data_IF_328310070786
#
_entry.id   IF_328310070786
#
_cell.length_a   1.000
_cell.length_b   1.000
_cell.length_c   1.000
_cell.angle_alpha   90.00
_cell.angle_beta   90.00
_cell.angle_gamma   90.00
#
_symmetry.space_group_name_H-M   'P 1'
#
loop_
_entity.id
_entity.type
_entity.pdbx_description
1 polymer ?
#
# COMPACT_ATOMS: atom_id res chain seq x y z
N UNK A 1 26.45 13.61 22.37
CA UNK A 1 26.01 14.68 21.29
C UNK A 1 24.65 14.60 20.81
N UNK A 2 24.48 16.20 20.36
CA UNK A 2 22.97 16.47 20.38
C UNK A 2 22.25 15.48 19.50
N UNK A 3 21.39 14.65 20.38
CA UNK A 3 19.88 14.14 19.95
C UNK A 3 19.24 14.69 18.45
N UNK A 4 19.43 13.63 17.39
CA UNK A 4 18.77 14.18 15.73
C UNK A 4 17.55 14.53 16.53
N UNK A 5 16.93 16.09 16.99
CA UNK A 5 15.48 16.26 17.26
C UNK A 5 14.93 16.36 15.39
N UNK A 6 13.80 15.59 15.40
CA UNK A 6 13.44 15.51 14.09
C UNK A 6 12.68 17.02 13.33
N UNK A 7 12.73 17.63 12.42
CA UNK A 7 12.16 19.21 11.82
C UNK A 7 10.76 19.24 12.03
N UNK A 8 10.95 20.42 13.16
CA UNK A 8 9.58 20.95 13.42
C UNK A 8 8.71 22.14 12.83
N UNK A 9 7.61 22.22 12.77
CA UNK A 9 7.09 23.14 12.34
C UNK A 9 7.46 24.79 13.18
N UNK A 10 7.60 25.17 12.36
CA UNK A 10 8.10 26.90 12.73
C UNK A 10 6.95 27.75 13.69
N UNK A 11 5.57 27.38 13.09
CA UNK A 11 4.56 28.44 13.80
C UNK A 11 3.97 27.55 14.82
N UNK A 12 3.51 26.12 15.38
CA UNK A 12 3.30 25.44 16.06
C UNK A 12 4.05 24.11 16.59
N UNK A 13 5.62 23.88 16.43
CA UNK A 13 6.75 22.90 17.06
C UNK A 13 6.04 21.47 16.57
N UNK A 14 5.28 21.24 15.77
CA UNK A 14 4.53 19.76 15.28
C UNK A 14 5.60 19.21 14.59
N UNK A 15 5.97 17.52 14.95
CA UNK A 15 6.97 17.41 13.93
C UNK A 15 6.77 17.05 12.48
N UNK A 16 7.67 17.20 11.45
CA UNK A 16 7.43 17.38 10.42
C UNK A 16 8.34 16.08 9.44
N UNK A 17 8.02 15.68 8.64
CA UNK A 17 8.61 14.27 8.10
C UNK A 17 10.23 15.00 7.65
N UNK A 18 10.60 13.71 7.81
CA UNK A 18 12.29 13.89 7.37
C UNK A 18 12.67 13.91 5.98
N UNK A 19 13.16 14.81 5.35
CA UNK A 19 13.39 14.95 3.95
C UNK A 19 14.45 13.67 3.01
N UNK A 20 13.73 14.02 1.72
CA UNK A 20 14.11 13.08 0.98
C UNK A 20 15.59 12.82 0.50
N UNK A 21 16.39 12.53 0.24
CA UNK A 21 17.49 12.89 -0.35
C UNK A 21 17.42 14.14 -1.89
N UNK A 22 18.43 14.90 -1.33
CA UNK A 22 18.50 16.14 -2.37
C UNK A 22 17.29 17.15 -1.96
N UNK A 23 16.55 16.36 -0.89
CA UNK A 23 15.36 17.73 -0.43
C UNK A 23 15.64 18.59 0.72
N UNK A 24 15.73 19.94 0.89
CA UNK A 24 15.73 20.69 2.47
C UNK A 24 14.41 19.86 3.08
N UNK A 25 14.34 20.41 4.54
CA UNK A 25 13.64 19.98 5.56
C UNK A 25 12.51 21.32 5.59
N UNK A 26 10.97 21.08 5.48
CA UNK A 26 10.13 21.70 5.47
C UNK A 26 10.10 22.51 6.62
N UNK A 27 9.17 23.56 6.76
CA UNK A 27 9.16 24.73 7.45
C UNK A 27 8.44 24.49 8.51
N UNK A 28 7.47 24.42 7.35
CA UNK A 28 5.55 24.32 7.69
C UNK A 28 4.90 23.01 7.19
N UNK A 29 3.83 22.89 8.68
CA UNK A 29 2.96 21.60 8.90
C UNK A 29 1.66 22.00 7.74
N UNK A 30 1.32 20.89 7.53
CA UNK A 30 0.41 20.90 6.39
C UNK A 30 -0.84 21.73 6.38
N UNK A 31 -0.99 22.03 8.06
CA UNK A 31 -2.10 22.85 8.49
C UNK A 31 -2.26 24.51 8.28
N UNK A 32 -0.66 24.46 8.52
CA UNK A 32 -0.45 26.21 8.20
C UNK A 32 -0.10 26.43 6.71
N UNK A 33 0.33 25.31 5.86
CA UNK A 33 0.52 25.47 4.70
C UNK A 33 -0.99 25.61 3.89
N UNK A 34 -1.58 25.18 4.38
CA UNK A 34 -3.23 24.91 3.79
C UNK A 34 -3.99 26.35 4.03
N UNK A 35 -3.82 27.21 5.17
CA UNK A 35 -3.59 28.27 5.52
C UNK A 35 -3.96 29.19 4.79
N UNK A 36 -1.96 29.15 4.31
CA UNK A 36 -1.83 30.37 3.55
C UNK A 36 -1.73 30.22 1.81
N UNK A 37 -2.36 28.71 1.68
CA UNK A 37 -3.04 28.42 0.11
C UNK A 37 -4.57 29.25 -0.12
N UNK A 38 -4.89 29.00 1.36
CA UNK A 38 -6.49 29.44 0.96
C UNK A 38 -6.65 31.00 1.08
N UNK A 39 -5.56 31.65 1.36
CA UNK A 39 -5.21 33.51 0.75
C UNK A 39 -5.23 33.47 -0.38
N UNK A 40 -4.54 32.49 -1.26
CA UNK A 40 -4.70 32.64 -2.65
C UNK A 40 -5.49 31.38 -3.60
N UNK A 41 -6.62 31.04 -2.92
CA UNK A 41 -7.60 30.69 -3.77
C UNK A 41 -7.53 30.92 -5.05
N UNK A 42 -8.21 32.18 -5.69
CA UNK A 42 -8.63 32.33 -6.88
C UNK A 42 -6.99 31.95 -7.59
N UNK A 43 -5.82 32.62 -7.14
CA UNK A 43 -5.26 32.05 -8.67
C UNK A 43 -4.66 30.92 -9.10
N UNK A 44 -5.00 29.68 -7.47
CA UNK A 44 -4.39 28.75 -7.38
C UNK A 44 -5.58 27.75 -8.39
N UNK A 45 -7.10 27.91 -8.04
CA UNK A 45 -7.89 27.29 -8.74
C UNK A 45 -7.85 27.36 -10.28
N UNK A 46 -7.43 28.77 -11.22
CA UNK A 46 -7.24 29.41 -12.34
C UNK A 46 -6.11 28.24 -12.83
N UNK A 47 -5.06 28.28 -12.01
CA UNK A 47 -3.82 27.23 -12.64
C UNK A 47 -3.88 25.97 -12.46
N UNK A 48 -4.63 24.99 -11.22
CA UNK A 48 -4.91 23.70 -10.99
C UNK A 48 -6.08 23.50 -12.05
N UNK A 49 -7.11 24.08 -11.98
CA UNK A 49 -7.88 24.05 -13.00
C UNK A 49 -8.85 24.68 -14.06
N UNK A 50 -7.88 24.80 -15.56
CA UNK A 50 -8.03 26.07 -16.46
C UNK A 50 -9.38 25.58 -17.16
N UNK A 51 -10.07 24.95 -16.61
CA UNK A 51 -11.03 24.98 -18.00
C UNK A 51 -12.19 25.31 -16.74
N UNK A 52 -12.28 25.82 -15.68
CA UNK A 52 -12.97 26.18 -14.75
C UNK A 52 -13.80 27.59 -14.95
N UNK A 53 -14.47 28.35 -14.07
CA UNK A 53 -15.57 29.02 -14.19
C UNK A 53 -15.82 29.38 -12.82
N UNK A 54 -15.96 30.98 -13.01
CA UNK A 54 -16.44 31.74 -11.59
C UNK A 54 -17.87 31.55 -11.34
N UNK A 55 -18.55 30.89 -10.84
CA UNK A 55 -20.30 31.23 -10.35
C UNK A 55 -20.32 31.94 -9.41
N UNK A 56 -20.84 32.98 -9.73
CA UNK A 56 -20.92 34.73 -8.68
C UNK A 56 -19.40 34.43 -8.45
N UNK A 57 -19.62 35.12 -7.17
CA UNK A 57 -18.62 35.83 -6.21
C UNK A 57 -17.30 34.74 -5.17
N UNK A 58 -18.72 33.61 -5.07
CA UNK A 58 -18.19 32.61 -3.83
C UNK A 58 -17.94 31.08 -4.22
N UNK A 59 -18.37 30.82 -5.56
CA UNK A 59 -17.61 29.43 -6.22
C UNK A 59 -16.69 29.76 -7.44
N UNK A 60 -15.79 28.84 -7.80
CA UNK A 60 -14.97 28.60 -8.69
C UNK A 60 -15.85 26.99 -8.97
N UNK A 61 -16.53 26.38 -10.37
CA UNK A 61 -16.66 25.54 -10.79
C UNK A 61 -15.37 24.44 -11.94
N UNK A 62 -16.06 23.11 -12.18
CA UNK A 62 -15.12 22.89 -13.03
C UNK A 62 -15.79 21.16 -13.04
N UNK A 63 -15.37 20.68 -14.03
CA UNK A 63 -15.84 18.94 -14.43
C UNK A 63 -15.07 18.27 -13.39
N UNK A 64 -14.23 18.08 -13.20
CA UNK A 64 -13.26 17.38 -11.99
C UNK A 64 -11.20 18.23 -12.18
N UNK A 65 -10.78 16.85 -11.18
CA UNK A 65 -9.65 17.12 -10.86
C UNK A 65 -8.72 17.14 -11.93
N UNK A 66 -8.96 17.18 -13.27
CA UNK A 66 -8.31 17.19 -14.41
C UNK A 66 -8.21 18.22 -15.15
N UNK A 67 -9.63 19.59 -14.63
CA UNK A 67 -9.14 20.79 -15.24
C UNK A 67 -10.38 21.06 -16.42
N UNK A 68 -11.44 19.82 -16.55
CA UNK A 68 -12.14 19.85 -17.72
C UNK A 68 -13.36 20.86 -17.62
N UNK A 69 -14.17 21.24 -18.28
CA UNK A 69 -15.35 21.58 -18.36
C UNK A 69 -16.09 21.32 -17.93
N UNK A 70 -17.08 22.05 -16.37
CA UNK A 70 -18.42 21.30 -16.31
C UNK A 70 -18.44 21.87 -14.87
N UNK A 71 -19.53 21.27 -13.71
CA UNK A 71 -20.01 22.25 -12.43
C UNK A 71 -19.59 20.88 -11.08
N UNK A 72 -19.59 19.76 -11.77
CA UNK A 72 -19.34 18.62 -10.88
C UNK A 72 -18.37 19.11 -9.75
N UNK A 73 -17.04 19.75 -10.13
CA UNK A 73 -16.36 20.27 -8.81
C UNK A 73 -16.48 21.27 -8.47
N UNK A 74 -16.42 21.90 -7.12
CA UNK A 74 -16.78 23.39 -6.50
C UNK A 74 -15.93 23.65 -6.03
N UNK A 75 -14.99 24.98 -6.16
CA UNK A 75 -13.78 25.27 -4.78
C UNK A 75 -14.59 26.81 -4.15
N UNK A 76 -14.65 26.59 -2.95
CA UNK A 76 -15.61 27.76 -2.39
C UNK A 76 -14.10 28.95 -2.53
N UNK A 77 -14.73 29.96 -2.51
CA UNK A 77 -13.77 31.14 -2.78
C UNK A 77 -13.83 32.19 -1.68
N UNK A 78 -14.81 32.08 -0.79
CA UNK A 78 -15.27 32.99 0.45
C UNK A 78 -16.13 32.51 1.74
N UNK A 79 -15.92 33.08 2.69
CA UNK A 79 -16.10 32.66 4.04
C UNK A 79 -15.50 31.59 4.78
N UNK A 80 -16.40 30.92 5.37
CA UNK A 80 -15.19 29.97 6.46
C UNK A 80 -15.08 29.18 5.95
N UNK A 81 -15.67 28.54 4.17
CA UNK A 81 -15.50 27.30 3.53
C UNK A 81 -14.10 27.80 2.54
N UNK A 82 -13.66 28.97 2.60
CA UNK A 82 -12.62 29.87 1.54
C UNK A 82 -11.39 28.56 1.24
N UNK A 83 -11.20 28.07 0.13
CA UNK A 83 -10.51 27.20 -0.38
C UNK A 83 -10.32 25.57 -0.40
N UNK A 84 -11.89 25.33 0.49
CA UNK A 84 -12.27 23.69 0.65
C UNK A 84 -12.76 23.40 -1.00
N UNK A 85 -12.66 22.44 -1.81
CA UNK A 85 -13.44 21.54 -2.62
C UNK A 85 -14.09 20.79 -2.43
N UNK A 86 -15.24 20.18 -3.37
CA UNK A 86 -15.59 19.10 -4.09
C UNK A 86 -15.80 18.64 -4.80
N UNK A 87 -15.46 17.19 -5.41
CA UNK A 87 -15.97 16.77 -6.64
C UNK A 87 -17.41 15.80 -6.10
N UNK A 88 -18.47 16.49 -6.81
CA UNK A 88 -19.84 15.72 -6.66
C UNK A 88 -20.02 14.21 -7.07
N UNK A 89 -19.16 14.28 -8.32
CA UNK A 89 -19.25 13.11 -9.43
C UNK A 89 -18.03 12.58 -8.60
N UNK A 90 -16.93 12.70 -8.47
CA UNK A 90 -15.95 11.65 -7.97
C UNK A 90 -16.25 11.03 -6.37
N UNK A 91 -16.78 11.68 -5.64
CA UNK A 91 -17.24 11.79 -4.16
C UNK A 91 -15.46 12.21 -3.11
N UNK A 92 -15.10 13.09 -4.05
CA UNK A 92 -13.41 13.29 -3.42
C UNK A 92 -13.93 15.00 -3.12
N UNK A 93 -13.15 15.35 -2.22
CA UNK A 93 -12.75 16.82 -1.61
C UNK A 93 -11.93 16.64 -0.47
N UNK A 94 -11.88 18.48 0.36
CA UNK A 94 -10.66 18.81 1.21
C UNK A 94 -10.66 20.01 1.01
N UNK A 95 -8.47 20.33 1.36
CA UNK A 95 -8.35 21.63 1.01
C UNK A 95 -7.54 21.84 -0.30
N UNK A 96 -7.07 23.34 -0.51
CA UNK A 96 -5.85 23.04 -1.54
C UNK A 96 -5.12 22.37 -1.58
N UNK A 97 -4.61 21.88 -0.77
CA UNK A 97 -3.56 21.19 -0.41
C UNK A 97 -3.96 19.79 -1.06
N UNK A 98 -5.39 18.89 -0.58
CA UNK A 98 -5.50 18.11 -1.11
C UNK A 98 -5.74 18.26 -2.68
N UNK A 99 -6.18 19.29 -3.25
CA UNK A 99 -6.54 19.63 -4.22
C UNK A 99 -5.13 19.51 -5.06
N UNK A 100 -4.08 20.21 -4.25
CA UNK A 100 -2.56 20.02 -5.52
C UNK A 100 -2.31 18.47 -5.60
N UNK A 101 -2.48 18.01 -4.32
CA UNK A 101 -2.03 16.55 -4.37
C UNK A 101 -3.01 15.55 -5.33
N UNK A 102 -4.27 16.21 -5.10
CA UNK A 102 -5.11 15.10 -6.41
C UNK A 102 -4.64 15.35 -7.76
N UNK A 103 -4.26 16.95 -8.17
CA UNK A 103 -4.16 16.98 -9.53
C UNK A 103 -2.58 16.74 -9.86
N UNK A 104 -1.78 17.15 -8.82
CA UNK A 104 -0.39 17.66 -9.49
C UNK A 104 0.57 16.25 -8.98
N UNK A 105 0.22 15.53 -7.85
CA UNK A 105 1.10 14.63 -7.13
C UNK A 105 0.37 13.20 -6.71
N UNK A 106 -0.66 12.85 -7.49
CA UNK A 106 -1.50 11.82 -7.78
C UNK A 106 -1.94 11.28 -6.26
N UNK A 107 -2.09 11.79 -5.71
CA UNK A 107 -2.54 12.20 -4.04
C UNK A 107 -1.84 11.76 -3.15
N UNK A 108 -0.21 12.13 -3.43
CA UNK A 108 0.73 12.00 -2.75
C UNK A 108 0.91 13.38 -1.62
N UNK A 109 0.34 12.94 -0.46
CA UNK A 109 0.31 14.74 -0.18
C UNK A 109 1.61 14.77 0.45
N UNK A 110 2.88 14.15 0.95
CA UNK A 110 3.98 14.91 0.90
C UNK A 110 4.65 15.26 0.06
N UNK A 111 4.53 14.86 -1.28
CA UNK A 111 4.79 15.75 -2.81
C UNK A 111 4.46 17.00 -2.43
N UNK A 112 2.23 17.00 -2.80
CA UNK A 112 1.80 17.91 -2.35
C UNK A 112 2.81 19.05 -1.20
N UNK A 113 2.64 18.88 -0.29
CA UNK A 113 3.21 19.55 1.11
C UNK A 113 4.65 20.49 0.35
N UNK A 114 5.56 19.55 -0.34
CA UNK A 114 7.03 20.36 -1.28
C UNK A 114 6.16 21.19 -2.34
N UNK A 115 5.39 20.94 -3.11
CA UNK A 115 4.66 21.57 -4.09
C UNK A 115 4.40 22.91 -3.95
N UNK A 116 3.42 22.88 -2.50
CA UNK A 116 3.01 23.80 -1.76
C UNK A 116 3.84 25.04 -1.20
N UNK A 117 4.91 24.90 -0.97
CA UNK A 117 6.32 25.34 -0.56
C UNK A 117 6.72 26.10 -1.40
N UNK A 118 7.38 25.25 -2.34
CA UNK A 118 7.53 25.79 -3.82
C UNK A 118 6.75 26.93 -4.19
N UNK A 119 5.57 26.81 -4.30
CA UNK A 119 4.61 28.06 -4.58
C UNK A 119 4.40 29.14 -3.83
N UNK A 120 4.23 28.77 -2.73
CA UNK A 120 4.06 29.77 -1.45
C UNK A 120 5.51 30.57 -1.12
N UNK A 121 6.43 30.10 -2.15
CA UNK A 121 7.71 29.97 -1.86
C UNK A 121 8.43 30.43 -0.27
N UNK A 122 7.87 29.26 0.43
CA UNK A 122 8.42 29.06 1.98
C UNK A 122 9.26 28.50 2.07
N UNK A 123 10.49 28.68 2.83
CA UNK A 123 11.63 28.50 2.75
C UNK A 123 12.18 26.70 3.28
N UNK A 124 13.01 26.50 2.36
CA UNK A 124 13.20 24.77 3.13
C UNK A 124 14.68 24.63 3.86
N UNK A 125 14.33 24.33 4.90
CA UNK A 125 15.79 24.51 5.92
C UNK A 125 17.02 23.12 5.22
N UNK A 126 18.26 23.50 5.13
CA UNK A 126 18.90 22.32 5.06
C UNK A 126 19.54 21.46 6.00
N UNK A 127 19.20 21.04 5.85
CA UNK A 127 20.20 19.83 6.87
C UNK A 127 21.25 18.85 6.63
N UNK A 128 22.57 19.05 7.70
CA UNK A 128 23.29 18.22 7.40
C UNK A 128 22.96 16.81 6.86
N UNK A 129 24.37 16.34 6.41
CA UNK A 129 24.14 14.67 5.61
C UNK A 129 23.70 13.59 6.45
N UNK A 130 24.92 13.88 7.75
CA UNK A 130 24.49 13.02 8.99
C UNK A 130 23.26 13.01 9.92
N UNK A 131 22.56 14.61 9.78
CA UNK A 131 21.36 14.24 10.76
C UNK A 131 20.30 13.75 9.62
N UNK A 132 20.00 13.91 8.61
CA UNK A 132 19.28 13.56 8.00
C UNK A 132 19.22 11.97 7.88
N UNK A 133 20.53 11.22 7.32
CA UNK A 133 20.56 9.20 7.89
C UNK A 133 19.80 9.00 9.19
N UNK A 134 20.61 9.45 10.20
CA UNK A 134 20.03 9.81 11.77
C UNK A 134 18.29 9.47 11.95
N UNK A 135 17.84 10.21 10.79
CA UNK A 135 16.35 10.81 11.05
C UNK A 135 15.99 9.82 10.75
N UNK A 136 16.18 9.40 9.26
CA UNK A 136 15.54 8.22 8.38
C UNK A 136 15.61 7.12 8.74
N UNK A 137 16.70 6.43 10.02
CA UNK A 137 16.84 5.51 11.09
C UNK A 137 16.14 5.62 11.59
N UNK A 138 15.74 6.73 12.50
CA UNK A 138 14.92 6.06 13.68
C UNK A 138 13.38 6.49 13.00
N UNK A 139 13.21 7.08 12.06
CA UNK A 139 11.54 6.96 11.49
C UNK A 139 11.64 5.18 10.95
N UNK A 140 12.72 4.87 10.02
CA UNK A 140 12.53 3.47 10.00
C UNK A 140 12.29 1.99 11.21
N UNK A 141 13.13 2.75 12.38
CA UNK A 141 13.37 2.00 13.60
C UNK A 141 11.61 2.22 13.90
N UNK A 142 11.24 3.79 14.41
CA UNK A 142 9.86 3.49 14.46
C UNK A 142 8.38 2.85 13.91
N UNK A 143 8.53 2.95 12.49
CA UNK A 143 7.79 2.19 11.87
C UNK A 143 7.83 0.53 12.15
N UNK A 144 9.22 -0.13 12.54
CA UNK A 144 9.31 -1.35 12.73
C UNK A 144 8.63 -1.77 13.69
N UNK A 145 8.79 -1.20 15.25
CA UNK A 145 7.97 -0.63 16.13
C UNK A 145 6.51 -0.87 15.94
N UNK A 146 6.22 0.14 15.63
CA UNK A 146 4.81 -0.10 15.55
C UNK A 146 4.08 -0.79 14.51
N UNK A 147 5.34 -1.60 13.80
CA UNK A 147 4.41 -2.92 13.09
C UNK A 147 4.32 -4.42 13.68
N UNK A 148 5.68 -4.57 15.00
CA UNK A 148 6.12 -5.40 15.39
C UNK A 148 4.81 -5.31 16.79
N UNK A 149 4.72 -3.87 17.38
CA UNK A 149 3.50 -4.02 18.03
C UNK A 149 2.20 -4.67 17.23
N UNK A 150 1.73 -4.25 16.27
CA UNK A 150 0.86 -4.87 15.55
C UNK A 150 1.30 -6.34 15.24
N UNK A 151 1.82 -7.17 14.86
CA UNK A 151 2.14 -8.73 14.88
C UNK A 151 1.91 -8.89 16.34
N UNK A 152 2.67 -8.31 17.35
CA UNK A 152 2.45 -9.02 18.72
C UNK A 152 1.28 -9.29 19.05
N UNK A 153 0.17 -8.15 18.93
CA UNK A 153 -1.09 -7.96 19.35
C UNK A 153 -2.08 -8.73 18.64
N UNK A 154 -1.96 -9.71 17.68
CA UNK A 154 -2.44 -10.83 16.67
C UNK A 154 -2.69 -12.24 16.90
N UNK A 155 -3.13 -12.93 16.89
CA UNK A 155 -3.56 -14.05 17.44
C UNK A 155 -3.27 -14.86 16.41
N UNK A 156 -2.82 -15.86 16.14
CA UNK A 156 -2.53 -17.09 15.45
C UNK A 156 -4.08 -17.28 14.44
N UNK A 157 -3.84 -17.76 13.63
CA UNK A 157 -5.10 -17.82 12.73
C UNK A 157 -5.65 -19.31 13.12
N UNK A 158 -6.98 -18.84 13.10
CA UNK A 158 -7.41 -20.61 13.81
C UNK A 158 -8.80 -20.48 13.01
N UNK A 159 -9.61 -21.64 12.87
CA UNK A 159 -10.58 -22.10 12.21
C UNK A 159 -11.92 -21.12 12.82
N UNK A 160 -12.68 -20.81 12.21
CA UNK A 160 -13.92 -19.57 12.74
C UNK A 160 -13.67 -18.06 12.66
N UNK A 161 -12.28 -17.54 13.02
CA UNK A 161 -11.08 -15.97 12.77
C UNK A 161 -11.94 -15.88 11.75
N UNK A 162 -12.70 -14.17 11.18
CA UNK A 162 -12.91 -13.49 10.15
C UNK A 162 -11.71 -13.91 9.03
N UNK A 163 -10.44 -13.63 9.66
CA UNK A 163 -9.44 -13.66 8.70
C UNK A 163 -9.42 -15.59 8.03
N UNK A 164 -9.66 -16.40 8.68
CA UNK A 164 -9.82 -17.83 8.37
C UNK A 164 -10.58 -17.81 7.06
N UNK A 165 -12.51 -17.36 7.71
CA UNK A 165 -13.47 -17.52 6.49
C UNK A 165 -13.29 -16.54 5.46
N UNK A 166 -12.30 -15.56 5.61
CA UNK A 166 -12.15 -14.49 4.27
C UNK A 166 -10.98 -15.56 3.37
N UNK A 167 -10.22 -16.13 3.68
CA UNK A 167 -8.96 -17.04 2.76
C UNK A 167 -9.80 -18.54 2.71
N UNK A 168 -10.45 -19.00 3.59
CA UNK A 168 -10.92 -20.17 3.12
C UNK A 168 -12.82 -20.71 2.38
N UNK A 169 -13.73 -19.40 2.87
CA UNK A 169 -14.95 -19.44 2.29
C UNK A 169 -14.70 -18.56 1.12
N UNK A 170 -14.33 -17.10 1.34
CA UNK A 170 -14.37 -15.85 0.33
C UNK A 170 -13.32 -15.96 -0.86
N UNK A 171 -12.06 -16.61 -0.44
CA UNK A 171 -10.78 -16.72 -1.24
C UNK A 171 -10.88 -18.06 -1.39
N UNK A 172 -11.57 -18.93 -1.02
CA UNK A 172 -11.71 -20.16 -1.32
C UNK A 172 -10.51 -21.14 -1.17
N UNK A 173 -9.77 -20.56 -0.52
CA UNK A 173 -7.70 -21.32 -0.12
C UNK A 173 -8.70 -22.89 0.98
N UNK A 174 -8.00 -23.81 0.27
CA UNK A 174 -8.07 -24.84 1.26
C UNK A 174 -7.03 -25.46 2.82
N UNK A 175 -7.66 -24.20 3.62
CA UNK A 175 -6.25 -23.64 4.75
C UNK A 175 -6.22 -25.37 5.66
N UNK A 176 -7.11 -26.08 5.77
CA UNK A 176 -6.97 -27.66 6.35
C UNK A 176 -5.93 -28.63 5.68
N UNK A 177 -5.36 -28.22 4.46
CA UNK A 177 -4.06 -28.52 3.82
C UNK A 177 -2.57 -28.32 4.33
N UNK A 178 -2.94 -26.92 5.52
CA UNK A 178 -1.73 -26.48 6.13
C UNK A 178 -1.66 -26.80 7.83
N UNK A 179 -0.43 -27.94 8.40
CA UNK A 179 -0.60 -27.93 9.79
C UNK A 179 -0.53 -26.28 10.79
N UNK A 180 0.29 -25.69 9.94
CA UNK A 180 0.58 -24.31 10.59
C UNK A 180 0.73 -23.12 9.29
N UNK A 181 0.16 -21.77 9.64
CA UNK A 181 0.71 -20.61 8.63
C UNK A 181 1.48 -19.66 10.00
N UNK A 182 2.55 -19.63 10.45
CA UNK A 182 3.23 -18.99 11.22
C UNK A 182 3.30 -17.53 10.86
N UNK A 183 3.37 -17.05 9.98
CA UNK A 183 3.52 -16.25 9.39
C UNK A 183 2.30 -14.88 9.18
N UNK A 184 1.17 -15.48 9.33
CA UNK A 184 -0.22 -14.74 9.27
C UNK A 184 -1.19 -15.14 10.24
N UNK A 185 -1.48 -14.21 10.79
CA UNK A 185 -2.53 -13.86 12.05
C UNK A 185 -3.51 -13.52 12.28
N UNK A 186 -4.38 -13.34 13.24
CA UNK A 186 -5.55 -12.64 13.10
C UNK A 186 -5.46 -11.55 13.76
N UNK A 187 -5.99 -10.10 13.94
CA UNK A 187 -6.17 -9.26 14.40
C UNK A 187 -7.95 -8.47 14.34
N UNK A 188 -8.30 -9.25 15.72
CA UNK A 188 -9.73 -8.71 15.78
C UNK A 188 -9.97 -7.19 15.65
N UNK A 189 -9.69 -6.66 16.47
CA UNK A 189 -9.82 -4.62 15.83
C UNK A 189 -8.44 -4.39 16.04
N UNK A 190 -7.75 -3.69 14.83
CA UNK A 190 -6.98 -2.93 13.95
C UNK A 190 -7.67 -1.52 13.91
N UNK A 191 -6.59 -0.39 14.15
CA UNK A 191 -7.04 0.82 13.51
C UNK A 191 -6.47 0.86 12.31
N UNK A 192 -7.22 1.68 11.77
CA UNK A 192 -7.01 2.11 10.50
C UNK A 192 -7.06 3.49 10.13
N UNK A 193 -7.98 4.26 10.83
CA UNK A 193 -8.32 5.89 11.21
C UNK A 193 -8.73 6.21 11.84
N UNK A 194 -9.15 7.71 12.49
CA UNK A 194 -9.39 8.29 13.48
C UNK A 194 -10.74 7.57 13.50
N UNK A 195 -11.58 7.21 14.73
CA UNK A 195 -12.74 6.86 14.90
C UNK A 195 -13.42 5.11 14.39
N UNK A 196 -12.00 4.79 13.31
CA UNK A 196 -12.45 3.75 12.33
C UNK A 196 -11.24 2.44 12.61
N UNK A 197 -11.82 1.21 13.22
CA UNK A 197 -11.23 -0.03 13.41
C UNK A 197 -11.59 -1.31 12.99
N UNK A 198 -11.09 -2.06 12.27
CA UNK A 198 -11.62 -3.30 11.58
C UNK A 198 -11.15 -4.70 12.21
N UNK A 199 -11.71 -5.72 11.85
CA UNK A 199 -10.88 -7.08 11.85
C UNK A 199 -10.12 -7.12 11.16
N UNK A 200 -8.56 -8.04 11.16
CA UNK A 200 -7.72 -7.38 10.05
C UNK A 200 -6.98 -9.16 9.76
N UNK A 201 -6.75 -9.75 8.61
CA UNK A 201 -5.25 -10.29 8.53
C UNK A 201 -4.18 -9.40 8.52
N UNK A 202 -2.91 -9.97 9.43
CA UNK A 202 -2.00 -9.27 9.61
C UNK A 202 -1.29 -10.78 9.15
N UNK A 203 0.49 -10.34 7.81
CA UNK A 203 1.16 -11.12 7.73
C UNK A 203 2.51 -10.35 8.17
N UNK A 204 3.38 -11.55 8.61
CA UNK A 204 4.78 -10.88 8.57
C UNK A 204 5.57 -10.38 8.06
N UNK A 205 6.08 -9.24 7.39
CA UNK A 205 7.19 -9.30 6.36
C UNK A 205 8.76 -9.69 6.46
N UNK A 206 9.12 -10.85 6.39
CA UNK A 206 10.60 -10.90 6.53
C UNK A 206 11.64 -9.70 6.14
N UNK A 207 12.26 -9.34 6.39
CA UNK A 207 13.83 -8.52 5.77
C UNK A 207 14.29 -9.17 4.88
N UNK A 208 15.09 -8.34 4.01
CA UNK A 208 15.83 -8.94 3.19
C UNK A 208 16.87 -10.69 3.30
N UNK A 209 17.40 -10.82 4.93
CA UNK A 209 17.95 -11.76 5.59
C UNK A 209 17.39 -12.88 6.16
N UNK A 210 15.89 -12.52 6.09
CA UNK A 210 14.93 -13.68 6.55
C UNK A 210 14.79 -13.76 7.62
N UNK A 211 15.62 -13.17 8.90
CA UNK A 211 15.37 -13.66 9.94
C UNK A 211 14.59 -13.28 11.21
N UNK A 212 14.58 -11.35 10.76
CA UNK A 212 13.93 -10.62 11.36
C UNK A 212 12.35 -9.50 10.79
N UNK A 213 11.76 -9.67 11.40
CA UNK A 213 10.11 -9.04 11.24
C UNK A 213 11.13 -7.21 10.71
N UNK A 214 10.62 -7.13 9.42
CA UNK A 214 10.90 -6.00 9.27
C UNK A 214 9.59 -4.83 9.01
N UNK A 215 8.44 -5.62 8.78
CA UNK A 215 6.55 -5.24 8.51
C UNK A 215 6.14 -5.79 8.77
N UNK A 216 4.59 -5.32 8.27
CA UNK A 216 3.40 -6.10 8.58
C UNK A 216 2.80 -5.71 7.37
N UNK A 217 2.00 -6.82 6.36
CA UNK A 217 1.18 -6.41 5.49
C UNK A 217 -0.29 -6.83 6.34
N UNK A 218 -1.13 -5.83 6.20
CA UNK A 218 -2.63 -5.80 6.75
C UNK A 218 -3.66 -5.57 5.58
N UNK A 219 -4.68 -6.68 6.03
CA UNK A 219 -5.66 -7.05 4.84
C UNK A 219 -6.86 -6.36 6.22
N UNK A 220 -7.89 -5.31 6.01
CA UNK A 220 -9.02 -5.05 6.52
C UNK A 220 -9.84 -5.93 6.25
N UNK A 221 -10.64 -6.32 7.10
CA UNK A 221 -11.62 -7.21 6.69
C UNK A 221 -13.07 -6.63 7.02
N UNK A 222 -14.35 -6.72 7.06
CA UNK A 222 -15.71 -6.93 7.36
C UNK A 222 -16.26 -7.90 6.72
N UNK A 223 -17.42 -7.87 7.32
CA UNK A 223 -18.98 -8.90 6.98
C UNK A 223 -19.65 -8.39 6.04
N UNK A 224 -19.98 -9.06 5.08
CA UNK A 224 -21.10 -8.22 4.12
C UNK A 224 -22.75 -8.68 4.92
N UNK A 225 -23.49 -8.05 4.34
CA UNK A 225 -25.09 -8.16 4.53
C UNK A 225 -25.30 -9.59 4.38
N UNK A 226 -24.93 -10.59 3.31
CA UNK A 226 -24.95 -11.68 3.18
C UNK A 226 -24.11 -12.51 4.05
N UNK A 227 -23.68 -12.38 5.25
CA UNK A 227 -22.83 -12.89 6.22
C UNK A 227 -21.70 -13.47 5.69
N UNK A 228 -21.03 -13.01 4.29
CA UNK A 228 -18.98 -12.96 3.81
C UNK A 228 -18.31 -12.13 4.25
N UNK A 229 -17.72 -12.77 4.53
CA UNK A 229 -16.50 -12.03 4.78
C UNK A 229 -15.45 -11.62 3.46
N UNK A 230 -15.87 -10.06 3.55
CA UNK A 230 -15.08 -9.40 2.45
C UNK A 230 -13.93 -8.86 2.88
N UNK A 231 -13.24 -7.89 2.12
CA UNK A 231 -11.99 -6.51 2.14
C UNK A 231 -13.57 -5.40 3.05
N UNK A 232 -12.75 -4.62 3.98
CA UNK A 232 -13.33 -3.50 4.62
C UNK A 232 -13.91 -2.38 3.26
N UNK A 233 -14.58 -1.47 3.08
CA UNK A 233 -14.81 -0.72 1.91
C UNK A 233 -14.34 0.30 2.47
N UNK A 234 -13.04 0.25 2.21
CA UNK A 234 -11.83 1.29 2.73
C UNK A 234 -11.91 1.73 1.42
N UNK A 235 -11.93 2.96 0.28
CA UNK A 235 -11.96 3.58 -0.71
C UNK A 235 -10.04 4.10 -0.36
N UNK A 236 -9.42 3.75 -1.95
CA UNK A 236 -7.97 3.71 -1.98
C UNK A 236 -7.89 4.07 -3.62
N UNK A 237 -6.51 4.35 -4.29
CA UNK A 237 -6.54 5.36 -5.53
C UNK A 237 -7.12 4.12 -6.43
N UNK A 238 -7.60 3.07 -6.30
CA UNK A 238 -8.23 1.90 -7.29
C UNK A 238 -9.59 1.30 -7.02
N UNK A 239 -10.14 2.37 -6.05
CA UNK A 239 -11.74 1.08 -6.10
C UNK A 239 -11.81 1.41 -4.57
N UNK A 240 -13.27 0.91 -3.97
CA UNK A 240 -13.71 1.56 -2.98
C UNK A 240 -13.14 0.06 -1.96
N UNK A 241 -12.47 -0.61 -2.26
CA UNK A 241 -11.60 -1.19 -1.07
C UNK A 241 -10.25 -1.69 -1.38
N UNK A 242 -9.60 -1.04 -2.04
CA UNK A 242 -8.12 -1.12 -2.83
C UNK A 242 -7.41 -0.34 -1.45
N UNK A 243 -8.31 0.54 -0.50
CA UNK A 243 -7.50 0.95 0.42
C UNK A 243 -7.50 0.40 2.32
N UNK A 244 -8.20 -0.96 1.50
CA UNK A 244 -8.24 -2.22 2.72
C UNK A 244 -7.10 -3.29 3.14
N UNK A 245 -5.90 -2.97 2.07
CA UNK A 245 -4.36 -3.08 2.08
C UNK A 245 -3.27 -2.83 1.81
N UNK A 246 -2.30 -2.60 3.22
CA UNK A 246 -1.67 -1.43 3.57
C UNK A 246 -0.37 -2.08 4.29
N UNK A 247 0.71 -2.08 3.67
CA UNK A 247 2.19 -2.40 4.28
C UNK A 247 2.82 -1.74 5.23
N UNK A 248 3.25 -1.86 6.52
CA UNK A 248 3.98 -1.19 7.56
C UNK A 248 5.10 -1.80 7.81
N UNK A 249 6.16 -0.40 8.31
CA UNK A 249 7.39 -0.98 8.43
C UNK A 249 8.54 -0.22 7.34
N UNK A 250 9.77 -0.86 7.65
CA UNK A 250 10.92 -0.14 6.64
C UNK A 250 11.06 -2.07 5.91
N UNK A 251 10.27 -2.68 5.26
CA UNK A 251 9.99 -3.84 4.73
C UNK A 251 10.87 -3.78 3.08
N UNK A 252 11.04 -2.75 3.05
CA UNK A 252 12.08 -3.04 1.46
C UNK A 252 12.63 -4.07 0.51
N UNK A 253 12.67 -4.59 -0.53
CA UNK A 253 13.01 -6.22 -0.93
C UNK A 253 12.97 -7.42 0.41
N UNK A 254 12.06 -6.66 1.45
CA UNK A 254 11.15 -8.23 2.02
C UNK A 254 10.27 -8.98 1.35
N UNK A 255 10.27 -10.05 2.13
CA UNK A 255 8.89 -11.13 2.03
C UNK A 255 7.95 -11.81 2.75
N UNK A 256 6.83 -11.92 2.27
CA UNK A 256 5.98 -12.88 3.13
C UNK A 256 6.26 -14.49 2.72
N UNK A 257 6.57 -15.05 4.01
CA UNK A 257 6.93 -16.43 3.69
C UNK A 257 5.94 -17.20 4.11
N UNK A 258 5.06 -17.60 3.18
CA UNK A 258 3.78 -18.52 3.21
C UNK A 258 3.81 -19.37 3.51
N UNK A 259 4.23 -20.51 3.28
CA UNK A 259 4.48 -21.60 2.84
C UNK A 259 6.07 -22.25 2.60
N UNK A 260 6.62 -22.89 3.62
CA UNK A 260 7.77 -23.62 3.41
C UNK A 260 8.26 -24.91 2.27
N UNK A 261 6.72 -25.32 2.00
CA UNK A 261 6.99 -26.47 1.17
C UNK A 261 7.33 -27.98 1.88
N UNK A 262 7.93 -29.04 1.48
CA UNK A 262 8.50 -30.60 1.66
C UNK A 262 9.45 -30.18 2.45
N UNK A 263 10.45 -28.96 2.54
CA UNK A 263 11.59 -29.00 3.51
C UNK A 263 11.27 -28.75 4.56
N UNK A 264 11.88 -29.68 5.60
CA UNK A 264 12.19 -28.84 6.96
C UNK A 264 12.71 -28.26 7.38
N UNK A 265 13.33 -27.02 6.26
CA UNK A 265 14.53 -26.17 6.10
C UNK A 265 13.97 -25.07 6.86
N UNK A 266 13.95 -24.08 7.45
CA UNK A 266 14.02 -22.73 8.16
C UNK A 266 13.45 -21.96 6.56
N UNK A 267 12.42 -20.76 6.27
CA UNK A 267 12.52 -19.92 5.37
C UNK A 267 13.78 -19.32 4.72
N UNK A 268 14.00 -18.62 5.55
CA UNK A 268 15.31 -17.93 5.34
C UNK A 268 16.88 -18.46 5.10
N UNK A 269 16.91 -19.91 5.18
CA UNK A 269 17.72 -21.39 4.74
C UNK A 269 17.10 -22.18 4.05
N UNK A 270 16.90 -21.87 2.75
CA UNK A 270 16.54 -23.34 2.00
C UNK A 270 17.89 -23.56 1.68
N UNK A 271 16.99 -25.19 1.07
CA UNK A 271 18.34 -26.03 0.83
C UNK A 271 18.83 -25.17 -0.97
N UNK A 272 20.04 -25.17 -1.14
CA UNK A 272 21.12 -25.60 -2.50
C UNK A 272 20.38 -25.48 -3.75
N UNK A 273 20.25 -24.66 -4.37
CA UNK A 273 19.19 -25.28 -6.05
C UNK A 273 17.46 -25.20 -5.62
N UNK A 274 17.04 -24.12 -4.57
CA UNK A 274 15.87 -24.58 -4.07
C UNK A 274 14.92 -23.78 -5.07
N UNK A 275 13.74 -24.54 -5.39
CA UNK A 275 12.76 -23.67 -6.43
C UNK A 275 11.53 -22.84 -5.58
N UNK A 276 11.12 -21.10 -5.39
CA UNK A 276 10.17 -21.08 -4.59
C UNK A 276 9.15 -20.11 -6.21
N UNK A 277 7.66 -20.57 -5.44
CA UNK A 277 6.65 -19.56 -5.64
C UNK A 277 6.82 -18.71 -5.15
N UNK A 278 6.28 -17.05 -5.91
CA UNK A 278 6.51 -15.78 -5.36
C UNK A 278 5.15 -15.28 -6.28
N UNK A 279 4.37 -15.08 -5.22
CA UNK A 279 3.06 -14.30 -5.49
C UNK A 279 3.13 -12.50 -5.61
N UNK A 280 2.19 -11.65 -6.27
CA UNK A 280 2.48 -10.41 -5.87
C UNK A 280 1.21 -10.31 -3.99
N UNK A 281 0.57 -10.90 -4.01
CA UNK A 281 -0.08 -10.94 -2.44
C UNK A 281 -0.26 -12.09 -1.38
N UNK A 282 -0.88 -11.70 -0.13
CA UNK A 282 -1.13 -13.16 -0.18
C UNK A 282 -1.87 -14.03 -0.26
N UNK A 283 -3.34 -13.54 -1.08
CA UNK A 283 -3.92 -14.60 -1.49
C UNK A 283 -4.02 -15.80 -2.41
N UNK A 284 -3.10 -15.09 -3.92
CA UNK A 284 -2.78 -16.00 -5.03
C UNK A 284 -1.08 -16.84 -3.92
N UNK A 285 -0.92 -16.25 -2.92
CA UNK A 285 0.90 -17.25 -2.77
C UNK A 285 0.00 -18.56 -1.77
N UNK A 286 -1.08 -18.10 -1.10
CA UNK A 286 -1.65 -19.72 -0.10
C UNK A 286 -2.00 -19.89 -1.62
N UNK A 287 -2.99 -19.62 -2.28
CA UNK A 287 -3.86 -20.57 -3.26
C UNK A 287 -2.63 -21.14 -4.04
N UNK A 288 -1.64 -20.62 -4.48
CA UNK A 288 -0.63 -22.28 -5.37
C UNK A 288 -0.24 -23.11 -4.22
N UNK A 289 0.45 -22.43 -3.01
CA UNK A 289 1.13 -23.43 -1.90
C UNK A 289 -0.23 -24.60 -1.54
N UNK A 290 -1.24 -23.99 -1.21
CA UNK A 290 -2.25 -25.45 -1.22
C UNK A 290 -2.68 -26.50 -2.73
N UNK A 291 -2.17 -25.42 -3.97
CA UNK A 291 -2.27 -26.41 -5.13
C UNK A 291 -0.96 -27.51 -4.80
N UNK A 292 0.01 -26.97 -4.20
CA UNK A 292 1.68 -27.48 -4.64
C UNK A 292 2.28 -27.48 -3.23
N UNK A 293 1.76 -28.48 -2.30
CA UNK A 293 2.21 -28.06 -0.79
C UNK A 293 3.80 -28.40 -0.76
N UNK A 294 4.23 -29.31 -2.04
CA UNK A 294 6.11 -29.93 -2.02
C UNK A 294 6.42 -27.80 -2.10
N UNK A 295 5.95 -27.30 -2.87
CA UNK A 295 6.26 -25.77 -3.41
C UNK A 295 6.57 -24.71 -2.43
N UNK A 296 7.81 -24.37 -2.17
CA UNK A 296 7.86 -23.50 -1.06
C UNK A 296 7.11 -21.91 -1.55
N UNK A 297 6.70 -20.99 -1.05
CA UNK A 297 6.01 -20.19 -1.29
C UNK A 297 6.27 -18.54 -0.38
N UNK A 298 6.36 -17.88 -0.89
CA UNK A 298 6.29 -16.56 -0.40
C UNK A 298 5.34 -15.19 -1.54
N UNK A 299 4.85 -14.05 -0.90
CA UNK A 299 4.35 -12.96 -1.36
C UNK A 299 5.61 -11.85 -1.60
N UNK A 300 5.61 -11.19 -2.29
CA UNK A 300 6.52 -10.26 -2.67
C UNK A 300 5.48 -8.78 -1.92
N UNK A 301 4.53 -8.41 -1.41
CA UNK A 301 4.06 -7.39 -0.67
C UNK A 301 3.33 -6.39 -1.83
N UNK A 302 3.73 -6.60 -3.15
CA UNK A 302 3.39 -5.59 -4.41
C UNK A 302 4.36 -5.76 -5.22
N UNK A 303 4.06 -5.71 -6.88
CA UNK A 303 5.04 -6.05 -7.70
C UNK A 303 6.13 -4.39 -7.84
N UNK A 304 5.68 -3.47 -7.23
CA UNK A 304 6.99 -2.74 -6.94
C UNK A 304 7.84 -2.94 -5.52
N UNK A 305 7.63 -3.86 -4.95
CA UNK A 305 8.86 -4.05 -3.77
C UNK A 305 9.92 -4.98 -4.74
N UNK A 306 11.12 -4.94 -4.81
CA UNK A 306 12.22 -5.45 -5.46
C UNK A 306 12.69 -6.15 -4.44
N UNK A 307 11.90 -7.63 -4.40
CA UNK A 307 12.59 -8.58 -3.38
C UNK A 307 13.89 -9.13 -3.34
N UNK A 308 14.54 -9.43 -2.39
CA UNK A 308 15.74 -9.97 -2.53
C UNK A 308 15.32 -11.22 -1.74
N UNK A 309 16.01 -12.27 -2.18
CA UNK A 309 15.65 -13.71 -2.04
C UNK A 309 17.20 -14.33 -1.77
N UNK A 310 16.93 -15.27 -0.22
CA UNK A 310 18.21 -16.35 -0.52
C UNK A 310 19.47 -16.65 -1.68
N UNK A 311 20.52 -16.43 -1.77
CA UNK A 311 21.29 -17.27 -3.01
C UNK A 311 20.79 -18.92 -3.17
N UNK A 312 20.09 -19.62 -2.04
CA UNK A 312 20.28 -21.19 -2.39
C UNK A 312 18.88 -21.05 -2.85
N UNK A 313 18.45 -20.25 -3.22
CA UNK A 313 16.91 -20.19 -4.22
C UNK A 313 17.84 -19.79 -5.66
N UNK A 314 17.49 -20.87 -6.28
CA UNK A 314 17.91 -20.64 -8.15
C UNK A 314 17.01 -20.39 -9.19
N UNK A 315 15.55 -21.35 -8.53
CA UNK A 315 14.68 -21.28 -9.46
C UNK A 315 13.63 -20.44 -8.67
N UNK A 316 12.91 -18.86 -9.65
CA UNK A 316 11.47 -18.24 -8.93
C UNK A 316 10.47 -18.34 -9.84
N UNK A 317 9.21 -19.10 -9.88
CA UNK A 317 7.89 -19.05 -10.21
C UNK A 317 7.41 -18.13 -9.93
N UNK A 318 7.16 -17.00 -10.30
CA UNK A 318 6.48 -16.04 -10.19
C UNK A 318 4.78 -15.84 -10.73
N UNK A 319 4.13 -15.56 -10.31
CA UNK A 319 2.69 -15.79 -10.27
C UNK A 319 2.26 -14.64 -10.43
N UNK A 320 1.95 -14.06 -12.01
CA UNK A 320 1.68 -13.61 -12.74
C UNK A 320 -0.31 -13.31 -13.03
N UNK A 321 -0.33 -11.52 -12.59
CA UNK A 321 -2.13 -11.89 -13.11
C UNK A 321 -2.14 -11.25 -14.91
N UNK A 322 -3.49 -11.58 -15.11
CA UNK A 322 -3.83 -10.85 -16.28
C UNK A 322 -3.88 -8.95 -16.36
N UNK A 323 -2.73 -8.81 -16.32
CA UNK A 323 -2.99 -7.50 -16.13
C UNK A 323 -3.06 -5.92 -17.25
N UNK A 324 -3.85 -5.43 -18.41
CA UNK A 324 -3.96 -5.15 -19.29
C UNK A 324 -2.25 -4.68 -19.55
N UNK A 325 -2.04 -5.22 -21.01
CA UNK A 325 -0.93 -4.60 -21.74
C UNK A 325 -0.46 -3.06 -21.18
N UNK A 326 0.76 -2.92 -21.07
CA UNK A 326 0.96 -0.86 -21.15
C UNK A 326 1.08 -0.77 -19.22
N UNK A 327 0.30 -1.61 -18.68
CA UNK A 327 -0.11 -1.10 -17.27
C UNK A 327 0.54 -1.42 -15.98
N UNK A 328 0.77 -0.38 -15.32
CA UNK A 328 1.67 -0.54 -14.39
C UNK A 328 2.25 -1.50 -13.50
N UNK A 329 1.17 -2.15 -13.60
CA UNK A 329 0.97 -3.56 -12.85
C UNK A 329 2.24 -4.66 -13.77
N UNK A 330 1.81 -4.49 -15.21
CA UNK A 330 2.81 -5.60 -16.28
C UNK A 330 3.97 -4.66 -15.80
N UNK A 331 4.35 -3.24 -16.29
CA UNK A 331 5.45 -2.97 -16.13
C UNK A 331 6.19 -3.44 -14.67
N UNK A 332 5.47 -3.66 -13.75
CA UNK A 332 6.08 -3.57 -12.41
C UNK A 332 6.47 -5.09 -12.28
N UNK A 333 5.70 -5.96 -12.69
CA UNK A 333 5.62 -7.66 -13.27
C UNK A 333 7.17 -7.57 -13.98
N UNK A 334 7.52 -6.94 -14.78
CA UNK A 334 8.47 -6.77 -15.69
C UNK A 334 9.88 -6.34 -15.14
N UNK A 335 9.59 -5.53 -13.95
CA UNK A 335 11.05 -4.66 -13.26
C UNK A 335 11.19 -5.97 -12.39
N UNK A 336 10.63 -6.43 -11.26
CA UNK A 336 10.54 -7.74 -10.67
C UNK A 336 11.58 -9.09 -11.03
N UNK A 337 10.69 -9.73 -12.23
CA UNK A 337 11.40 -10.41 -13.21
C UNK A 337 12.88 -9.97 -13.68
N UNK A 338 12.91 -9.13 -14.20
CA UNK A 338 14.82 -8.62 -14.25
C UNK A 338 15.52 -8.39 -13.14
N UNK A 339 14.83 -7.56 -12.40
CA UNK A 339 15.33 -7.72 -11.33
C UNK A 339 16.14 -9.38 -9.72
N UNK A 340 14.89 -10.20 -10.21
CA UNK A 340 15.16 -11.59 -9.74
C UNK A 340 16.56 -12.29 -10.45
N UNK A 341 16.17 -12.38 -11.70
CA UNK A 341 17.56 -12.69 -12.59
C UNK A 341 18.50 -11.79 -12.98
N UNK A 342 18.87 -10.18 -12.09
CA UNK A 342 20.42 -9.72 -11.91
C UNK A 342 20.50 -10.53 -10.47
N UNK A 343 20.03 -11.28 -9.84
CA UNK A 343 20.12 -11.72 -8.65
C UNK A 343 20.79 -13.36 -8.99
N UNK A 344 20.92 -13.59 -10.46
CA UNK A 344 21.15 -15.06 -10.47
C UNK A 344 20.18 -15.95 -11.04
N UNK A 345 18.67 -15.66 -10.03
CA UNK A 345 18.13 -16.70 -10.58
C UNK A 345 17.23 -16.83 -11.79
N UNK A 346 17.10 -18.23 -12.13
CA UNK A 346 16.08 -18.49 -13.52
C UNK A 346 14.72 -18.31 -12.75
N UNK A 347 13.84 -17.47 -13.64
CA UNK A 347 12.57 -16.99 -13.46
C UNK A 347 11.67 -17.42 -14.96
N UNK A 348 10.53 -18.25 -14.53
CA UNK A 348 9.33 -18.31 -15.13
C UNK A 348 8.38 -17.30 -14.31
N UNK A 349 7.19 -17.57 -15.07
CA UNK A 349 6.21 -16.36 -15.07
C UNK A 349 4.94 -18.08 -15.28
N UNK A 350 4.01 -17.94 -14.53
CA UNK A 350 3.05 -18.51 -14.77
C UNK A 350 1.60 -17.21 -14.49
N UNK A 351 0.59 -17.61 -15.62
CA UNK A 351 -0.25 -16.25 -15.87
C UNK A 351 -1.66 -17.58 -16.12
N UNK A 352 -2.52 -17.18 -15.69
CA UNK A 352 -3.99 -18.08 -16.27
C UNK A 352 -3.61 -17.61 -17.83
N UNK A 353 -4.18 -19.07 -18.32
CA UNK A 353 -4.48 -19.32 -20.14
C UNK A 353 -5.48 -18.42 -20.08
N UNK A 354 -6.97 -18.32 -19.70
CA UNK A 354 -7.88 -17.50 -19.77
C UNK A 354 -7.61 -15.87 -19.46
N UNK A 355 -7.51 -15.05 -20.19
CA UNK A 355 -7.46 -13.76 -20.57
C UNK A 355 -8.57 -13.24 -19.58
N UNK A 356 -9.81 -13.93 -19.30
CA UNK A 356 -10.96 -13.55 -18.81
C UNK A 356 -10.74 -13.68 -17.37
N UNK A 357 -9.68 -14.51 -16.67
CA UNK A 357 -9.60 -14.53 -15.26
C UNK A 357 -8.58 -13.93 -15.36
N UNK A 358 -8.50 -13.02 -13.94
CA UNK A 358 -7.44 -12.33 -13.47
C UNK A 358 -6.40 -13.13 -12.95
N UNK A 359 -6.52 -13.68 -11.73
CA UNK A 359 -5.25 -13.89 -10.96
C UNK A 359 -5.42 -15.62 -10.56
N UNK A 360 -4.44 -16.55 -10.54
CA UNK A 360 -4.71 -17.69 -10.23
C UNK A 360 -5.69 -18.33 -8.53
N UNK A 361 -6.04 -17.27 -7.81
CA UNK A 361 -6.61 -18.07 -7.08
C UNK A 361 -8.47 -17.34 -7.58
N UNK A 362 -8.73 -17.20 -8.53
CA UNK A 362 -9.88 -16.73 -9.71
C UNK A 362 -9.70 -18.38 -10.20
N UNK A 363 -9.17 -18.86 -10.88
CA UNK A 363 -9.04 -20.12 -11.20
C UNK A 363 -9.18 -21.14 -10.46
N UNK A 364 -8.99 -21.20 -9.10
CA UNK A 364 -8.99 -21.88 -8.47
C UNK A 364 -10.27 -22.10 -7.69
N UNK A 365 -11.04 -20.61 -7.86
CA UNK A 365 -12.54 -20.65 -7.39
C UNK A 365 -13.42 -21.47 -8.27
N UNK A 366 -13.25 -21.01 -9.64
CA UNK A 366 -13.89 -21.69 -10.69
C UNK A 366 -13.70 -23.13 -11.10
N UNK A 367 -12.87 -23.37 -10.78
CA UNK A 367 -12.38 -25.24 -10.45
C UNK A 367 -13.74 -26.01 -9.68
N UNK A 368 -13.58 -25.17 -8.39
CA UNK A 368 -14.26 -25.64 -7.19
C UNK A 368 -16.01 -25.48 -7.80
N UNK A 369 -15.88 -24.72 -7.83
CA UNK A 369 -17.47 -23.97 -8.34
C UNK A 369 -18.47 -25.41 -9.69
N UNK A 370 -17.19 -25.20 -10.41
CA UNK A 370 -17.33 -26.76 -11.55
C UNK A 370 -17.55 -28.43 -10.55
N UNK A 371 -16.50 -28.71 -9.98
CA UNK A 371 -16.84 -29.60 -9.22
C UNK A 371 -17.68 -29.78 -8.33
N UNK A 372 -18.42 -28.97 -7.62
CA UNK A 372 -19.19 -29.01 -6.73
C UNK A 372 -20.92 -29.10 -7.42
N UNK A 373 -20.80 -28.53 -8.88
CA UNK A 373 -22.23 -28.77 -9.39
C UNK A 373 -21.88 -29.77 -10.81
N UNK A 374 -21.12 -30.97 -10.15
CA UNK A 374 -21.22 -32.44 -10.69
C UNK A 374 -21.62 -33.26 -9.79
#
# INVERSE_FOLDING_TARGET
>A
MPEATAPSCRDCGRHLPWPEEGQGALEFCAQHVAARLAERTESLVEELLPGGHYEGRNWYRCGDISGQSGQSLAVALSGRRRGRFRDYAAGIGGDLLDLIAQVECNGDMRRALYRAHERLRLPLRELPRRRRQAGRELDAEGRRHRALKIWHQSKPLLPGDLAWRYLSETRQIALERFDRLPNVRFCPSLWQSPGNSFPALVAAISGPHGRKIAGVHRIWLSEAADGRVVKAPIAGKHGPDSGAKKALGPYRSGVIWLWRGASDRPWHNPEPGSTIGLSEGVEDGLTLAAAKLELRVAAAVGLTNLVMLPEAITEVLVIGQNDPYGSDAAAGLSRLTRHLQKQGKSVSVLRPRDRRVKDVNDIAQRLRTRLAGS
#
